data_IF_278157773197
#
_entry.id   IF_278157773197
#
_cell.length_a   1.000
_cell.length_b   1.000
_cell.length_c   1.000
_cell.angle_alpha   90.00
_cell.angle_beta   90.00
_cell.angle_gamma   90.00
#
_symmetry.space_group_name_H-M   'P 1'
#
loop_
_entity.id
_entity.type
_entity.pdbx_description
1 polymer ?
#
# COMPACT_ATOMS: atom_id res chain seq x y z
N UNK A 1 -6.68 -4.59 16.04
CA UNK A 1 -5.51 -3.88 16.08
C UNK A 1 -6.44 -2.80 15.81
N UNK A 2 -6.39 -1.18 16.51
CA UNK A 2 -6.86 -0.20 16.27
C UNK A 2 -5.92 0.90 16.12
N UNK A 3 -6.22 1.76 15.27
CA UNK A 3 -5.35 3.32 14.95
C UNK A 3 -6.60 4.28 14.45
N UNK A 4 -5.71 5.26 15.42
CA UNK A 4 -6.72 6.70 15.21
C UNK A 4 -7.01 6.91 14.18
N UNK A 5 -5.84 6.72 12.85
CA UNK A 5 -6.15 7.15 11.88
C UNK A 5 -6.49 5.88 10.74
N UNK A 6 -6.72 4.90 10.97
CA UNK A 6 -7.56 3.82 10.17
C UNK A 6 -9.04 3.68 10.42
N UNK A 7 -9.84 3.17 9.38
CA UNK A 7 -10.87 2.86 9.36
C UNK A 7 -11.19 1.62 9.65
N UNK A 8 -12.35 1.31 10.72
CA UNK A 8 -12.40 -0.07 11.25
C UNK A 8 -13.66 -0.73 10.09
N UNK A 9 -13.69 -1.91 9.92
CA UNK A 9 -14.70 -2.85 8.89
C UNK A 9 -15.16 -3.09 10.09
N UNK A 10 -16.89 -2.88 10.11
CA UNK A 10 -18.15 -3.24 10.72
C UNK A 10 -18.21 -4.46 10.69
N UNK A 11 -18.91 -4.78 9.28
CA UNK A 11 -19.49 -5.75 9.05
C UNK A 11 -18.89 -6.47 7.57
N UNK A 12 -18.93 -7.75 6.83
CA UNK A 12 -18.75 -7.62 5.45
C UNK A 12 -20.45 -8.60 5.14
N UNK A 13 -20.94 -7.97 3.93
CA UNK A 13 -22.36 -8.62 3.15
C UNK A 13 -21.50 -9.64 2.32
N UNK A 14 -22.29 -10.65 2.14
CA UNK A 14 -22.06 -11.40 1.15
C UNK A 14 -23.78 -11.72 -0.03
N UNK A 15 -23.73 -11.17 -0.86
CA UNK A 15 -25.10 -11.37 -1.95
C UNK A 15 -24.65 -12.46 -2.79
N UNK A 16 -24.76 -13.87 -2.56
CA UNK A 16 -24.42 -15.00 -3.03
C UNK A 16 -24.99 -14.85 -4.53
N UNK A 17 -26.34 -14.47 -4.98
CA UNK A 17 -27.02 -14.71 -5.56
C UNK A 17 -26.41 -13.53 -7.49
N UNK A 18 -25.66 -12.70 -6.54
CA UNK A 18 -25.31 -11.21 -7.38
C UNK A 18 -23.57 -11.55 -7.55
N UNK A 19 -23.08 -12.98 -6.50
CA UNK A 19 -21.80 -12.38 -6.57
C UNK A 19 -20.74 -11.63 -6.60
N UNK A 20 -21.37 -10.91 -5.20
CA UNK A 20 -21.62 -9.05 -4.77
C UNK A 20 -20.29 -9.31 -3.38
N UNK A 21 -19.71 -8.97 -3.00
CA UNK A 21 -19.10 -9.10 -1.85
C UNK A 21 -19.33 -7.56 -1.27
N UNK A 22 -20.08 -6.99 -0.09
CA UNK A 22 -20.07 -5.40 0.29
C UNK A 22 -19.03 -5.54 1.59
N UNK A 23 -17.97 -4.07 1.83
CA UNK A 23 -17.54 -4.19 2.86
C UNK A 23 -18.10 -2.93 3.26
N UNK A 24 -18.63 -2.46 4.66
CA UNK A 24 -18.98 -1.67 5.71
C UNK A 24 -18.38 -1.20 6.32
N UNK A 25 -18.28 0.30 6.56
CA UNK A 25 -17.43 0.81 7.27
C UNK A 25 -18.15 2.19 7.77
N UNK A 26 -18.12 2.83 8.84
CA UNK A 26 -18.35 3.77 8.98
C UNK A 26 -18.08 5.02 8.27
N UNK A 27 -19.19 6.01 8.09
CA UNK A 27 -19.24 7.03 6.92
C UNK A 27 -17.67 7.86 8.08
N UNK A 28 -16.76 8.65 7.09
CA UNK A 28 -16.62 9.38 7.43
C UNK A 28 -16.73 10.98 6.47
N UNK A 29 -16.94 11.95 7.05
CA UNK A 29 -17.14 13.73 6.83
C UNK A 29 -15.81 13.71 6.26
N UNK A 30 -15.44 14.12 5.40
CA UNK A 30 -14.13 14.60 4.58
C UNK A 30 -14.77 15.46 3.72
N UNK A 31 -13.04 16.42 3.61
CA UNK A 31 -13.07 17.44 2.20
C UNK A 31 -12.34 16.63 0.89
N UNK A 32 -13.11 16.97 -0.23
CA UNK A 32 -11.53 16.71 -1.06
C UNK A 32 -10.54 17.15 -1.52
N UNK A 33 -9.50 16.50 -1.97
CA UNK A 33 -8.13 17.27 -1.42
C UNK A 33 -8.04 18.05 -2.84
N UNK A 34 -8.44 18.71 -3.39
CA UNK A 34 -8.14 19.90 -4.53
C UNK A 34 -8.95 20.72 -3.96
N UNK A 35 -9.89 20.80 -3.11
CA UNK A 35 -10.83 21.95 -2.39
C UNK A 35 -9.82 22.72 -1.67
N UNK A 36 -8.55 22.31 -1.05
CA UNK A 36 -8.00 22.54 0.26
C UNK A 36 -6.37 22.72 -0.22
N UNK A 37 -5.88 21.78 -0.52
CA UNK A 37 -4.73 21.19 -1.04
C UNK A 37 -3.46 22.62 -1.54
N UNK A 38 -4.04 23.83 -1.90
CA UNK A 38 -3.27 25.01 -2.30
C UNK A 38 -3.46 26.09 -1.00
N UNK A 39 -4.58 25.69 -0.64
CA UNK A 39 -5.04 27.14 0.19
C UNK A 39 -4.74 26.18 2.00
N UNK A 40 -3.75 25.27 2.20
CA UNK A 40 -3.03 25.00 3.11
C UNK A 40 -1.81 26.00 3.75
N UNK A 41 -2.05 26.32 4.96
CA UNK A 41 -0.68 26.83 5.51
C UNK A 41 0.27 26.03 6.23
N UNK A 42 1.20 26.03 6.00
CA UNK A 42 2.82 25.27 6.75
C UNK A 42 2.13 24.70 8.02
N UNK A 43 1.54 25.30 8.59
CA UNK A 43 0.93 24.37 10.30
C UNK A 43 0.16 23.32 9.68
N UNK A 44 -1.24 23.61 8.87
CA UNK A 44 -2.01 22.44 8.58
C UNK A 44 -1.18 21.25 7.75
N UNK A 45 -0.25 22.11 6.77
CA UNK A 45 0.75 21.17 5.81
C UNK A 45 1.47 19.81 7.18
N UNK A 46 1.96 20.18 8.14
CA UNK A 46 2.61 19.56 8.89
C UNK A 46 1.92 18.90 10.25
N UNK A 47 0.68 19.09 9.85
CA UNK A 47 -0.09 18.38 10.66
C UNK A 47 -0.87 17.40 10.04
N UNK A 48 -1.04 17.59 8.77
CA UNK A 48 -1.51 16.64 8.15
C UNK A 48 -0.74 15.38 7.44
N UNK A 49 0.55 15.95 7.11
CA UNK A 49 2.28 14.92 6.97
C UNK A 49 2.15 14.71 8.24
N UNK A 50 2.38 15.22 9.59
CA UNK A 50 2.16 14.33 10.68
C UNK A 50 1.38 12.68 10.95
N UNK A 51 -0.04 13.30 10.54
CA UNK A 51 -0.86 12.02 10.25
C UNK A 51 -0.49 11.18 9.99
N UNK A 52 -0.45 11.66 8.37
CA UNK A 52 0.15 10.25 7.44
C UNK A 52 1.45 9.80 7.97
N UNK A 53 2.32 10.29 8.28
CA UNK A 53 3.80 9.35 8.12
C UNK A 53 3.31 8.60 10.01
N UNK A 54 2.66 9.48 11.10
CA UNK A 54 2.26 8.34 11.98
C UNK A 54 1.42 6.64 11.74
N UNK A 55 0.49 6.84 11.08
CA UNK A 55 -0.56 6.26 10.11
C UNK A 55 0.71 5.28 9.41
N UNK A 56 1.54 5.47 8.84
CA UNK A 56 2.86 4.59 8.04
C UNK A 56 3.16 4.13 9.20
N UNK A 57 4.01 4.17 10.05
CA UNK A 57 4.71 3.71 11.17
C UNK A 57 3.63 2.71 11.72
N UNK A 58 2.56 2.76 12.17
CA UNK A 58 1.59 1.74 12.97
C UNK A 58 1.38 0.44 11.60
N UNK A 59 1.66 0.88 10.22
CA UNK A 59 1.68 -0.23 9.65
C UNK A 59 2.46 -1.00 9.39
N UNK A 60 3.85 -0.04 9.19
CA UNK A 60 4.85 -1.14 9.46
C UNK A 60 5.08 -1.79 10.41
N UNK A 61 4.71 -1.47 11.94
CA UNK A 61 5.26 -2.11 13.28
C UNK A 61 3.65 -3.25 13.25
N UNK A 62 2.91 -2.99 12.23
CA UNK A 62 1.64 -4.09 11.79
C UNK A 62 2.18 -5.53 10.47
N UNK A 63 3.78 -4.87 10.39
CA UNK A 63 3.55 -5.58 8.98
C UNK A 63 3.14 -5.60 7.47
N UNK A 64 2.16 -4.29 7.30
CA UNK A 64 1.43 -3.95 6.56
C UNK A 64 1.70 -3.39 5.38
N UNK A 65 2.28 -3.44 4.45
CA UNK A 65 2.10 -2.40 3.00
C UNK A 65 1.00 -2.03 2.70
N UNK A 66 0.67 -1.09 2.30
CA UNK A 66 -0.53 -0.34 2.12
C UNK A 66 -0.34 -0.08 0.42
N UNK A 67 0.72 0.14 -0.55
CA UNK A 67 0.85 0.09 -2.03
C UNK A 67 0.33 1.02 -2.63
N UNK A 68 -0.62 2.04 -2.29
CA UNK A 68 -1.54 3.18 -2.41
C UNK A 68 -1.97 4.02 -1.96
N UNK A 69 -0.77 4.34 -0.83
CA UNK A 69 -0.83 5.64 -0.54
C UNK A 69 -1.00 6.53 -1.97
N UNK A 70 -1.95 7.64 -1.41
CA UNK A 70 -2.43 8.73 -2.57
C UNK A 70 -3.36 9.68 -1.97
N UNK A 71 -3.54 11.10 -1.95
CA UNK A 71 -4.45 11.73 -1.23
C UNK A 71 -6.16 11.19 -1.14
N UNK A 72 -6.46 10.56 -2.43
CA UNK A 72 -7.71 9.94 -1.97
C UNK A 72 -8.03 9.06 -1.05
N UNK A 73 -6.93 8.55 -0.56
CA UNK A 73 -7.10 7.25 0.41
C UNK A 73 -6.58 7.81 1.68
N UNK A 74 -6.54 8.72 1.75
CA UNK A 74 -5.89 9.77 3.18
C UNK A 74 -6.97 10.49 3.53
N UNK A 75 -7.96 10.30 3.87
CA UNK A 75 -9.66 11.41 3.89
C UNK A 75 -8.76 12.12 4.76
N UNK A 76 -9.23 13.37 4.77
CA UNK A 76 -9.01 14.37 5.93
C UNK A 76 -10.27 15.53 5.94
N UNK A 77 -10.83 15.60 7.08
CA UNK A 77 -11.85 16.53 7.84
C UNK A 77 -11.20 17.59 8.08
N UNK A 78 -11.00 18.79 7.12
CA UNK A 78 -10.61 20.08 7.45
C UNK A 78 -11.22 20.50 8.90
N UNK A 79 -12.38 20.65 8.86
CA UNK A 79 -13.15 20.91 10.02
C UNK A 79 -12.88 20.73 11.34
N UNK A 80 -12.66 19.39 11.26
CA UNK A 80 -12.55 18.51 12.77
C UNK A 80 -11.05 18.36 12.64
N UNK A 81 -9.84 18.27 12.23
CA UNK A 81 -8.43 18.37 12.20
C UNK A 81 -8.44 16.78 11.90
N UNK A 82 -9.70 16.01 11.64
CA UNK A 82 -9.44 14.44 11.53
C UNK A 82 -8.77 13.72 10.52
N UNK A 83 -7.92 12.52 10.50
CA UNK A 83 -7.71 11.86 9.23
C UNK A 83 -7.85 10.55 9.35
N UNK A 84 -7.99 10.10 8.22
CA UNK A 84 -8.28 8.52 7.97
C UNK A 84 -7.60 7.92 6.51
N UNK A 85 -6.86 6.71 6.85
CA UNK A 85 -6.64 6.29 5.88
C UNK A 85 -7.97 4.94 5.26
N UNK A 86 -7.64 4.54 4.19
CA UNK A 86 -8.84 4.14 3.81
C UNK A 86 -8.08 3.21 2.58
N UNK A 87 -9.10 2.41 1.89
CA UNK A 87 -8.83 1.58 1.22
C UNK A 87 -7.04 0.62 0.74
N UNK A 88 -7.86 -0.50 2.02
CA UNK A 88 -6.66 -1.95 2.36
C UNK A 88 -6.83 -2.69 1.10
N UNK A 89 -7.29 -2.27 -0.23
CA UNK A 89 -8.00 -3.53 -1.35
C UNK A 89 -6.73 -3.87 -2.29
N UNK A 90 -5.72 -2.83 -1.93
CA UNK A 90 -4.07 -3.40 -2.66
C UNK A 90 -3.07 -3.82 -1.46
N UNK A 91 -3.07 -3.66 -0.53
CA UNK A 91 -2.41 -4.13 0.78
C UNK A 91 -1.98 -5.63 0.74
N UNK A 92 -0.54 -5.59 1.35
CA UNK A 92 -0.10 -7.27 1.60
C UNK A 92 0.68 -7.08 2.49
N UNK A 93 1.02 -8.32 3.41
CA UNK A 93 1.70 -8.23 4.03
C UNK A 93 3.45 -8.92 3.55
N UNK A 94 4.15 -7.99 4.63
CA UNK A 94 5.55 -8.31 4.26
C UNK A 94 5.87 -9.89 4.19
N UNK A 95 5.56 -10.48 5.32
CA UNK A 95 5.83 -11.97 5.37
C UNK A 95 5.08 -12.49 4.04
N UNK A 96 4.64 -12.04 3.02
CA UNK A 96 3.66 -12.68 2.27
C UNK A 96 4.57 -12.04 0.90
N UNK A 97 5.30 -11.05 0.92
CA UNK A 97 6.43 -10.09 -0.08
C UNK A 97 7.58 -11.02 -0.11
N UNK A 98 8.24 -11.75 0.94
CA UNK A 98 9.37 -12.04 1.19
C UNK A 98 9.16 -13.86 0.96
N UNK A 99 7.86 -14.34 1.07
CA UNK A 99 7.98 -16.03 0.61
C UNK A 99 7.50 -15.83 -0.97
N UNK A 100 7.15 -14.64 -1.43
CA UNK A 100 7.10 -14.59 -2.95
C UNK A 100 8.29 -14.29 -3.79
N UNK A 101 9.75 -13.84 -3.10
CA UNK A 101 11.23 -13.81 -3.32
C UNK A 101 11.56 -15.23 -3.84
N UNK A 102 12.28 -15.80 -4.94
CA UNK A 102 12.81 -16.95 -5.10
C UNK A 102 13.94 -17.10 -4.28
N UNK A 103 14.27 -17.65 -3.54
CA UNK A 103 15.42 -17.80 -2.77
C UNK A 103 16.36 -17.84 -3.47
N UNK A 104 17.30 -16.99 -3.32
CA UNK A 104 18.75 -16.88 -4.43
C UNK A 104 19.80 -17.30 -3.30
N UNK A 105 19.65 -17.79 -2.17
CA UNK A 105 20.34 -18.23 -0.84
C UNK A 105 20.71 -19.95 -1.36
N UNK A 106 20.18 -20.82 -2.00
CA UNK A 106 20.12 -22.27 -2.40
C UNK A 106 20.65 -22.79 -3.73
N UNK A 107 21.90 -21.79 -4.43
CA UNK A 107 22.40 -22.68 -5.50
C UNK A 107 23.95 -22.78 -4.73
N UNK A 108 24.39 -23.79 -4.20
CA UNK A 108 25.40 -24.43 -3.95
C UNK A 108 25.82 -25.14 -5.48
N UNK A 109 26.78 -24.53 -6.11
CA UNK A 109 27.34 -25.46 -7.18
C UNK A 109 26.84 -26.26 -7.72
N UNK A 110 26.29 -26.47 -8.81
CA UNK A 110 26.25 -27.35 -10.09
C UNK A 110 26.40 -27.02 -11.50
N UNK A 111 27.68 -27.15 -11.58
CA UNK A 111 28.10 -26.49 -13.11
C UNK A 111 27.32 -27.43 -14.42
N UNK A 112 26.27 -26.98 -15.30
CA UNK A 112 26.25 -27.57 -16.44
C UNK A 112 25.80 -26.58 -17.40
N UNK A 113 26.89 -26.48 -18.91
CA UNK A 113 26.64 -25.70 -19.69
C UNK A 113 25.40 -26.05 -20.09
N UNK A 114 24.53 -25.37 -20.65
CA UNK A 114 23.50 -25.13 -21.52
C UNK A 114 23.44 -24.06 -22.08
N UNK A 115 23.31 -24.08 -23.06
CA UNK A 115 22.85 -22.24 -23.81
C UNK A 115 21.55 -23.07 -24.29
N UNK A 116 20.65 -22.65 -23.35
CA UNK A 116 18.99 -23.13 -23.84
C UNK A 116 18.24 -21.64 -24.00
N UNK A 117 18.39 -21.09 -25.79
CA UNK A 117 17.42 -20.02 -25.68
C UNK A 117 15.90 -19.78 -25.18
N UNK A 118 15.69 -21.16 -25.23
CA UNK A 118 13.90 -21.31 -24.75
C UNK A 118 13.80 -21.34 -23.04
N UNK A 119 14.68 -21.29 -22.11
CA UNK A 119 14.85 -21.03 -20.90
C UNK A 119 14.31 -19.35 -20.79
N UNK A 120 13.20 -19.14 -21.19
CA UNK A 120 12.46 -18.12 -20.41
C UNK A 120 12.13 -17.83 -19.24
N UNK A 121 13.28 -17.90 -18.03
CA UNK A 121 13.51 -17.31 -16.20
C UNK A 121 12.11 -17.10 -16.25
N UNK A 122 11.55 -18.10 -15.78
CA UNK A 122 9.80 -17.00 -15.20
C UNK A 122 10.03 -15.82 -14.52
N UNK A 123 9.75 -14.86 -15.08
CA UNK A 123 10.11 -13.24 -13.97
C UNK A 123 9.05 -13.56 -13.31
N UNK A 124 9.48 -13.40 -11.80
CA UNK A 124 8.73 -13.86 -10.89
C UNK A 124 7.85 -12.95 -10.88
N UNK A 125 6.51 -13.25 -10.53
CA UNK A 125 5.31 -13.03 -10.06
C UNK A 125 5.56 -11.34 -9.14
N UNK A 126 6.02 -10.70 -10.02
CA UNK A 126 6.57 -9.54 -8.77
C UNK A 126 4.96 -8.41 -9.12
N UNK A 127 4.69 -8.10 -8.10
CA UNK A 127 3.22 -7.32 -7.61
C UNK A 127 3.50 -5.60 -8.00
N UNK A 128 2.77 -5.43 -8.78
CA UNK A 128 2.74 -3.96 -9.35
C UNK A 128 1.55 -3.16 -9.04
N UNK A 129 0.71 -3.35 -7.96
CA UNK A 129 -0.59 -2.62 -7.82
C UNK A 129 0.16 -1.23 -7.29
N UNK A 130 -1.03 -0.25 -7.27
CA UNK A 130 -0.85 0.86 -6.87
C UNK A 130 -1.30 1.62 -7.92
N UNK A 131 -1.31 3.71 -7.44
CA UNK A 131 -1.86 4.11 -8.57
C UNK A 131 -0.89 4.77 -9.07
N UNK A 132 -0.90 4.77 -10.51
CA UNK A 132 0.57 5.65 -11.63
C UNK A 132 0.44 6.95 -11.02
N UNK A 133 1.95 7.50 -10.77
CA UNK A 133 2.51 8.78 -9.92
C UNK A 133 3.09 8.51 -8.82
N UNK A 134 2.40 7.55 -8.48
CA UNK A 134 2.77 7.44 -6.79
C UNK A 134 3.66 6.00 -6.53
N UNK A 135 3.82 5.59 -7.51
CA UNK A 135 4.74 3.77 -7.51
C UNK A 135 6.14 4.44 -7.18
N UNK A 136 6.54 3.50 -6.69
CA UNK A 136 8.08 3.89 -6.28
C UNK A 136 8.93 3.54 -7.52
N UNK A 137 10.34 3.44 -7.40
CA UNK A 137 10.86 2.81 -8.62
C UNK A 137 11.18 1.62 -8.75
N UNK A 138 11.31 0.94 -7.55
CA UNK A 138 11.50 -0.50 -7.13
C UNK A 138 10.27 -1.24 -7.68
N UNK A 139 9.15 -0.66 -7.79
CA UNK A 139 7.89 -0.98 -8.33
C UNK A 139 8.06 -1.14 -9.96
N UNK A 140 8.37 0.12 -10.61
CA UNK A 140 8.31 0.42 -12.11
C UNK A 140 9.12 -0.79 -12.14
N UNK A 141 10.74 -0.97 -11.63
CA UNK A 141 12.06 -1.37 -12.18
C UNK A 141 11.49 -2.93 -11.64
N UNK A 142 10.79 -3.76 -11.25
CA UNK A 142 9.92 -4.77 -10.70
C UNK A 142 11.21 -5.62 -10.31
N UNK A 143 11.64 -5.09 -9.13
CA UNK A 143 12.37 -5.36 -7.51
C UNK A 143 12.05 -5.48 -7.08
N UNK A 144 11.92 -7.24 -6.56
CA UNK A 144 10.66 -7.57 -5.34
C UNK A 144 11.25 -7.74 -4.16
N UNK A 145 12.94 -7.52 -4.02
CA UNK A 145 13.51 -7.90 -2.98
C UNK A 145 13.77 -6.72 -2.31
N UNK A 146 13.14 -6.07 -2.90
CA UNK A 146 12.94 -3.92 -2.32
C UNK A 146 11.99 -3.62 -1.97
N UNK A 147 10.49 -4.54 -2.12
CA UNK A 147 9.46 -3.61 -2.14
C UNK A 147 8.97 -4.17 -0.60
N UNK A 148 9.49 -3.14 0.40
CA UNK A 148 8.86 -3.04 1.53
C UNK A 148 8.12 -1.90 1.88
N UNK A 149 8.22 -1.80 3.05
CA UNK A 149 7.22 -0.62 3.64
C UNK A 149 7.52 0.72 2.96
N UNK A 150 8.65 0.91 2.81
CA UNK A 150 9.42 2.15 1.93
C UNK A 150 8.88 2.18 0.67
N UNK A 151 8.37 1.70 0.34
CA UNK A 151 7.36 1.72 -1.01
C UNK A 151 5.95 2.48 -0.86
N UNK A 152 6.01 3.12 0.43
CA UNK A 152 5.01 3.89 1.09
C UNK A 152 5.02 5.25 1.51
N UNK A 153 6.71 5.09 1.70
CA UNK A 153 7.04 6.10 2.19
C UNK A 153 7.32 7.18 0.91
N UNK A 154 7.86 6.23 -0.43
CA UNK A 154 7.98 6.88 -1.48
C UNK A 154 6.43 7.73 -1.98
N UNK A 155 5.26 6.85 -1.60
CA UNK A 155 4.36 7.88 -2.11
C UNK A 155 3.47 8.94 -1.29
N UNK A 156 4.02 9.58 -0.42
CA UNK A 156 3.79 10.60 0.47
C UNK A 156 4.59 11.75 -0.65
#
# INVERSE_FOLDING_TARGET
MEHQHTVPLLFIELEPTQKQISLIFPYFEHDPFPSYFLDMDVDEIREYMRALLNTLVFLEQNGIVHRDIKPSNFLYNRKRRLYKLVDFGLSSFISDIEKSVPNTSSSKQQHSSIHDPHLRKRIPHVVRSGTRGFRAPEILLRCPEHQSYTIDVWSV
#
